data_IF_378546664179
#
_entry.id   IF_378546664179
#
_cell.length_a   1.000
_cell.length_b   1.000
_cell.length_c   1.000
_cell.angle_alpha   90.00
_cell.angle_beta   90.00
_cell.angle_gamma   90.00
#
_symmetry.space_group_name_H-M   'P 1'
#
loop_
_entity.id
_entity.type
_entity.pdbx_description
1 polymer ?
#
# COMPACT_ATOMS: atom_id res chain seq x y z
N UNK A 1 9.29 15.15 -15.26
CA UNK A 1 8.78 15.60 -13.88
C UNK A 1 8.14 14.39 -12.75
N UNK A 2 8.92 13.50 -12.16
CA UNK A 2 8.19 12.18 -11.51
C UNK A 2 9.23 11.67 -10.67
N UNK A 3 10.02 12.69 -9.88
CA UNK A 3 10.61 12.17 -8.64
C UNK A 3 9.47 11.48 -7.62
N UNK A 4 8.81 10.51 -7.58
CA UNK A 4 8.61 9.69 -6.34
C UNK A 4 8.99 8.90 -6.05
N UNK A 5 9.60 10.01 -4.64
CA UNK A 5 10.79 9.84 -3.70
C UNK A 5 10.62 7.93 -3.35
N UNK A 6 11.54 6.99 -3.63
CA UNK A 6 11.22 5.98 -3.68
C UNK A 6 12.13 5.28 -1.73
N UNK A 7 11.88 6.24 -0.96
CA UNK A 7 12.20 6.41 0.58
C UNK A 7 11.31 6.40 1.31
N UNK A 8 11.71 4.93 1.83
CA UNK A 8 10.46 4.69 2.95
C UNK A 8 11.01 4.33 4.40
N UNK A 9 11.13 4.71 5.84
CA UNK A 9 11.80 4.35 6.79
C UNK A 9 11.24 2.98 7.57
N UNK A 10 12.66 2.52 7.42
CA UNK A 10 13.28 1.09 7.86
C UNK A 10 13.19 -0.03 6.85
N UNK A 11 13.18 0.47 5.98
CA UNK A 11 13.25 -0.88 4.13
C UNK A 11 14.58 -0.41 3.86
N UNK A 12 15.25 -1.78 3.67
CA UNK A 12 16.33 -1.57 3.03
C UNK A 12 16.43 -1.85 1.81
N UNK A 13 17.18 -0.93 0.87
CA UNK A 13 17.07 -2.08 -0.31
C UNK A 13 18.15 -3.16 -0.61
N UNK A 14 17.82 -3.93 -0.46
CA UNK A 14 19.17 -5.20 -0.80
C UNK A 14 19.57 -5.35 -2.47
N UNK A 15 20.82 -5.23 -2.35
CA UNK A 15 21.61 -5.21 -3.81
C UNK A 15 22.62 -6.27 -3.34
N UNK A 16 21.91 -7.32 -4.33
CA UNK A 16 22.74 -8.79 -4.23
C UNK A 16 23.81 -8.14 -5.09
N UNK A 17 25.17 -8.69 -4.90
CA UNK A 17 26.24 -8.42 -5.66
C UNK A 17 26.85 -9.64 -5.67
N UNK A 18 26.47 -10.26 -7.39
CA UNK A 18 27.20 -10.71 -8.27
C UNK A 18 28.18 -10.67 -9.18
N UNK A 19 29.24 -10.63 -9.93
CA UNK A 19 30.13 -9.98 -10.64
C UNK A 19 28.83 -9.96 -12.31
N UNK A 20 28.98 -8.77 -13.10
CA UNK A 20 29.05 -8.45 -14.29
C UNK A 20 27.35 -8.95 -14.79
N UNK A 21 26.19 -8.18 -14.47
CA UNK A 21 25.17 -7.93 -15.84
C UNK A 21 24.23 -7.22 -15.25
N UNK A 22 23.61 -6.30 -15.33
CA UNK A 22 22.75 -5.21 -14.97
C UNK A 22 21.70 -6.25 -14.28
N UNK A 23 21.21 -5.98 -12.53
CA UNK A 23 21.12 -7.44 -12.10
C UNK A 23 19.65 -5.91 -11.44
N UNK A 24 18.25 -7.39 -11.62
CA UNK A 24 16.87 -6.77 -11.03
C UNK A 24 17.10 -6.80 -9.19
N UNK A 25 16.41 -5.15 -9.02
CA UNK A 25 16.41 -4.08 -7.60
C UNK A 25 15.16 -5.09 -7.06
N UNK A 26 15.37 -5.55 -5.78
CA UNK A 26 14.26 -5.96 -4.87
C UNK A 26 14.09 -4.71 -4.16
N UNK A 27 12.58 -4.48 -4.69
CA UNK A 27 11.94 -3.36 -3.47
C UNK A 27 11.09 -4.10 -2.99
N UNK A 28 10.31 -4.31 -1.72
CA UNK A 28 9.20 -4.68 -1.08
C UNK A 28 8.81 -6.00 -1.33
N UNK A 29 9.78 -6.84 -1.56
CA UNK A 29 9.19 -8.25 -1.89
C UNK A 29 9.17 -8.17 -3.50
N UNK A 30 8.64 -7.33 -4.33
CA UNK A 30 9.08 -7.53 -5.81
C UNK A 30 10.16 -7.21 -6.65
N UNK A 31 10.55 -7.61 -8.00
CA UNK A 31 12.03 -7.63 -8.40
C UNK A 31 11.65 -6.79 -9.53
N UNK A 32 12.26 -5.49 -9.74
CA UNK A 32 12.21 -4.89 -10.97
C UNK A 32 13.70 -4.72 -11.81
N UNK A 33 13.34 -4.20 -13.01
CA UNK A 33 15.09 -3.98 -13.91
C UNK A 33 14.96 -2.88 -14.09
N UNK A 34 15.69 -2.24 -13.80
CA UNK A 34 15.50 -0.64 -13.49
C UNK A 34 16.47 -0.30 -14.32
N UNK A 35 17.16 0.40 -15.42
CA UNK A 35 18.41 0.68 -16.17
C UNK A 35 19.26 2.18 -15.37
N UNK A 36 20.10 1.77 -14.54
CA UNK A 36 20.76 2.72 -14.09
C UNK A 36 20.55 3.63 -13.18
N UNK A 37 19.97 3.49 -12.06
CA UNK A 37 19.54 4.83 -10.89
C UNK A 37 20.88 5.11 -9.91
N UNK A 38 20.68 6.72 -9.29
CA UNK A 38 21.29 7.20 -8.13
C UNK A 38 21.17 6.47 -7.10
N UNK A 39 21.51 5.75 -6.37
CA UNK A 39 20.71 5.41 -4.71
C UNK A 39 22.02 5.48 -3.97
N UNK A 40 21.77 5.60 -2.72
CA UNK A 40 22.71 5.22 -1.33
C UNK A 40 22.77 4.30 -0.65
N UNK A 41 23.71 3.35 -0.66
CA UNK A 41 23.57 2.39 -0.15
C UNK A 41 24.00 2.42 1.11
N UNK A 42 22.64 1.40 2.01
CA UNK A 42 22.38 1.46 3.53
C UNK A 42 20.81 1.70 3.54
N UNK A 43 21.15 1.26 4.91
CA UNK A 43 19.13 0.82 5.77
C UNK A 43 19.25 2.61 6.00
N UNK A 44 17.92 3.11 5.74
CA UNK A 44 17.03 3.97 6.60
C UNK A 44 17.29 3.96 7.79
N UNK A 45 17.89 4.88 8.83
CA UNK A 45 17.93 5.07 10.48
C UNK A 45 16.05 4.59 10.98
N UNK A 46 16.02 5.04 12.25
CA UNK A 46 14.77 5.19 12.69
C UNK A 46 14.06 3.36 12.55
N UNK A 47 14.58 2.57 12.59
CA UNK A 47 13.68 1.12 12.04
C UNK A 47 12.89 1.33 13.39
N UNK A 48 13.34 1.15 14.22
CA UNK A 48 11.97 1.04 15.67
C UNK A 48 11.14 2.38 15.69
N UNK A 49 10.36 2.45 14.63
CA UNK A 49 9.20 3.68 14.32
C UNK A 49 7.95 3.10 14.50
N UNK A 50 8.02 2.06 13.79
CA UNK A 50 7.38 0.84 13.95
C UNK A 50 6.54 0.48 15.29
N UNK A 51 7.28 0.55 16.64
CA UNK A 51 6.96 -0.37 17.72
C UNK A 51 6.39 0.41 18.67
N UNK A 52 6.11 1.95 18.41
CA UNK A 52 5.39 2.98 18.92
C UNK A 52 3.83 3.17 18.74
N UNK A 53 3.40 2.78 19.60
CA UNK A 53 1.53 3.25 19.89
C UNK A 53 1.51 4.33 20.04
N UNK A 54 -0.12 4.99 19.66
CA UNK A 54 -0.34 5.52 19.31
C UNK A 54 -1.18 6.75 20.50
N UNK A 55 -1.21 5.32 21.95
CA UNK A 55 -1.80 5.28 23.09
C UNK A 55 -3.35 5.71 23.20
N UNK A 56 -3.76 7.29 22.72
CA UNK A 56 -4.77 8.10 22.50
C UNK A 56 -5.41 8.52 21.26
N UNK A 57 -6.60 8.80 21.26
CA UNK A 57 -7.43 8.74 19.76
C UNK A 57 -6.56 10.29 18.99
N UNK A 58 -6.32 11.28 19.98
CA UNK A 58 -6.35 12.81 20.07
C UNK A 58 -4.83 12.49 19.11
N UNK A 59 -3.82 11.72 19.81
CA UNK A 59 -2.21 11.68 19.24
C UNK A 59 -2.78 11.30 17.42
N UNK A 60 -3.51 10.81 17.27
CA UNK A 60 -3.94 10.40 15.73
C UNK A 60 -4.47 11.90 14.74
N UNK A 61 -4.90 12.36 15.56
CA UNK A 61 -5.37 13.56 14.88
C UNK A 61 -3.97 14.75 14.95
N UNK A 62 -3.38 14.77 15.31
CA UNK A 62 -1.96 15.36 15.54
C UNK A 62 -0.83 15.19 14.13
N UNK A 63 -1.27 14.07 13.67
CA UNK A 63 -0.95 13.54 12.26
C UNK A 63 -1.48 14.08 11.30
N UNK A 64 -2.75 14.54 11.50
CA UNK A 64 -3.46 15.36 10.81
C UNK A 64 -4.63 14.28 9.92
N UNK A 65 -4.90 13.51 10.64
CA UNK A 65 -5.54 11.83 10.30
C UNK A 65 -6.75 11.77 11.21
N UNK A 66 -7.90 12.60 10.40
CA UNK A 66 -9.79 12.67 11.14
C UNK A 66 -9.99 11.11 11.12
N UNK A 67 -11.15 11.13 11.96
CA UNK A 67 -11.68 9.84 12.37
C UNK A 67 -12.62 9.22 11.03
N UNK A 68 -12.38 8.03 10.70
CA UNK A 68 -12.99 7.71 9.56
C UNK A 68 -14.21 6.92 10.11
N UNK A 69 -15.24 6.23 9.58
CA UNK A 69 -16.66 5.88 9.91
C UNK A 69 -16.58 4.78 8.76
N UNK A 70 -17.22 3.28 9.29
CA UNK A 70 -17.31 2.56 9.03
C UNK A 70 -18.19 2.13 8.10
N UNK A 71 -18.59 1.54 7.23
CA UNK A 71 -19.80 1.73 5.94
C UNK A 71 -21.18 1.16 6.87
N UNK A 72 -20.57 -0.13 7.24
CA UNK A 72 -21.74 -0.49 8.16
C UNK A 72 -22.85 -0.18 8.96
N UNK A 73 -21.83 1.18 9.94
CA UNK A 73 -23.19 2.15 10.19
C UNK A 73 -23.40 2.91 9.36
N UNK A 74 -23.33 3.03 8.53
CA UNK A 74 -24.25 4.37 7.38
C UNK A 74 -25.76 3.79 6.82
N UNK A 75 -25.90 4.30 5.90
CA UNK A 75 -27.44 4.59 5.64
C UNK A 75 -26.97 3.46 4.24
N UNK A 76 -28.19 2.91 3.07
CA UNK A 76 -27.98 2.12 1.88
C UNK A 76 -27.76 3.27 0.89
N UNK A 77 -27.91 4.33 1.11
CA UNK A 77 -27.73 5.73 0.29
C UNK A 77 -26.46 6.01 -0.06
N UNK A 78 -25.90 5.60 1.53
CA UNK A 78 -24.22 6.45 1.21
C UNK A 78 -23.33 5.34 1.41
N UNK A 79 -23.68 4.05 1.84
CA UNK A 79 -22.53 2.63 1.23
C UNK A 79 -23.07 1.52 1.08
N UNK A 80 -22.71 0.97 0.03
CA UNK A 80 -23.41 -0.06 0.18
C UNK A 80 -22.80 -1.55 1.05
N UNK A 81 -23.09 -0.94 2.28
CA UNK A 81 -22.76 -1.75 3.04
C UNK A 81 -23.87 -1.27 4.52
N UNK A 82 -24.40 -0.29 4.31
CA UNK A 82 -25.58 0.63 5.02
C UNK A 82 -26.76 -0.20 5.22
N UNK A 83 -27.37 0.07 6.50
CA UNK A 83 -28.57 0.04 6.64
C UNK A 83 -28.66 -1.46 7.37
N UNK A 84 -29.80 -2.41 7.24
CA UNK A 84 -30.41 -3.68 8.26
C UNK A 84 -30.67 -3.40 9.69
N UNK A 85 -31.53 -3.37 10.03
CA UNK A 85 -31.78 -3.80 11.48
C UNK A 85 -30.67 -4.28 12.46
N UNK A 86 -30.58 -3.19 13.39
CA UNK A 86 -29.34 -3.56 14.22
C UNK A 86 -27.74 -3.45 13.60
N UNK A 87 -26.92 -5.15 13.69
CA UNK A 87 -25.57 -5.13 13.13
C UNK A 87 -26.11 -5.68 12.22
N UNK A 88 -26.15 -5.45 11.17
CA UNK A 88 -26.26 -6.06 10.10
C UNK A 88 -24.97 -7.16 9.50
N UNK A 89 -24.65 -8.39 8.76
CA UNK A 89 -23.56 -8.71 8.17
C UNK A 89 -23.76 -7.71 6.86
N UNK A 90 -22.63 -8.32 5.62
CA UNK A 90 -22.36 -7.44 4.77
C UNK A 90 -23.91 -7.51 3.48
N UNK A 91 -24.26 -8.58 3.90
CA UNK A 91 -25.42 -9.00 2.88
C UNK A 91 -24.79 -9.22 1.53
N UNK A 92 -24.23 -8.82 0.96
CA UNK A 92 -23.18 -9.38 -0.41
C UNK A 92 -22.52 -10.48 -0.51
N UNK A 93 -22.05 -11.05 -2.00
CA UNK A 93 -21.37 -11.76 -1.97
C UNK A 93 -19.69 -11.47 -1.80
N UNK A 94 -19.51 -10.13 -1.80
CA UNK A 94 -17.70 -9.70 -1.74
C UNK A 94 -17.83 -8.44 -1.07
N UNK A 95 -17.05 -7.70 0.16
CA UNK A 95 -17.09 -6.50 0.23
C UNK A 95 -16.79 -5.74 -0.40
N UNK A 96 -17.95 -4.04 -0.45
CA UNK A 96 -17.51 -3.04 -1.44
C UNK A 96 -16.97 -2.05 -0.83
N UNK A 97 -16.28 -1.50 -1.95
CA UNK A 97 -16.17 0.10 -1.62
C UNK A 97 -17.25 1.49 -1.71
N UNK A 98 -17.04 2.19 -0.94
CA UNK A 98 -18.36 3.31 -0.84
C UNK A 98 -18.77 3.40 -2.89
N UNK A 99 -17.87 3.50 -3.52
CA UNK A 99 -18.60 3.43 -4.98
C UNK A 99 -18.51 2.05 -5.78
N UNK A 100 -19.15 0.44 -4.71
CA UNK A 100 -19.14 -0.41 -5.35
C UNK A 100 -18.53 -0.89 -6.22
N UNK A 101 -17.27 -0.98 -5.86
CA UNK A 101 -15.86 -1.96 -6.74
C UNK A 101 -15.93 -3.00 -5.36
N UNK A 102 -15.47 -4.25 -5.73
CA UNK A 102 -15.42 -5.23 -5.10
C UNK A 102 -13.45 -4.62 -3.99
N UNK A 103 -13.64 -4.85 -3.03
CA UNK A 103 -12.28 -4.37 -1.55
C UNK A 103 -11.12 -5.29 -1.80
N UNK A 104 -11.50 -6.52 -1.41
CA UNK A 104 -10.86 -7.58 -1.83
C UNK A 104 -10.46 -8.55 -2.97
N UNK A 105 -9.30 -8.90 -3.05
CA UNK A 105 -8.91 -9.34 -4.07
C UNK A 105 -8.59 -9.14 -6.07
N UNK A 106 -9.26 -7.88 -5.85
CA UNK A 106 -9.08 -7.04 -7.16
C UNK A 106 -8.01 -6.50 -7.33
N UNK A 107 -7.20 -6.80 -8.03
CA UNK A 107 -5.85 -6.35 -8.82
C UNK A 107 -6.54 -4.95 -9.58
N UNK A 108 -5.96 -3.44 -8.47
CA UNK A 108 -6.13 -2.56 -9.08
C UNK A 108 -5.41 -1.76 -10.36
N UNK A 109 -4.24 -2.43 -10.64
CA UNK A 109 -2.71 -1.50 -11.22
C UNK A 109 -3.54 -2.07 -13.29
N UNK A 110 -3.38 -1.25 -13.72
CA UNK A 110 -3.84 -1.12 -15.42
C UNK A 110 -3.06 -2.27 -16.04
N UNK A 111 -3.36 -2.79 -16.74
CA UNK A 111 -2.97 -4.00 -17.47
C UNK A 111 -2.04 -4.17 -18.54
N UNK A 112 -1.96 -2.29 -19.10
CA UNK A 112 -0.61 -2.25 -20.02
C UNK A 112 -0.11 -0.67 -19.89
N UNK A 113 0.21 -1.01 -18.57
CA UNK A 113 1.72 0.36 -18.08
C UNK A 113 2.83 0.40 -19.04
N UNK A 114 3.41 1.50 -19.63
CA UNK A 114 4.54 1.66 -19.26
C UNK A 114 5.85 0.69 -19.00
N UNK A 115 5.30 0.93 -17.03
CA UNK A 115 6.37 0.18 -16.45
C UNK A 115 6.49 -1.63 -16.40
N UNK A 116 5.21 -1.53 -17.44
CA UNK A 116 5.17 -3.06 -17.24
C UNK A 116 6.49 -4.60 -17.26
N UNK A 117 7.17 -3.82 -17.91
CA UNK A 117 8.24 -4.48 -19.02
C UNK A 117 9.36 -4.14 -17.70
N UNK A 118 9.72 -3.85 -17.06
CA UNK A 118 10.33 -2.90 -15.94
C UNK A 118 10.10 -3.98 -14.84
N UNK A 119 9.18 -5.21 -14.66
CA UNK A 119 8.97 -5.59 -13.70
C UNK A 119 8.57 -7.15 -13.84
N UNK A 120 9.80 -7.72 -13.03
CA UNK A 120 10.41 -9.19 -13.73
C UNK A 120 9.17 -10.05 -12.46
N UNK A 121 9.50 -9.48 -11.21
CA UNK A 121 8.65 -10.33 -10.40
C UNK A 121 7.53 -9.37 -9.43
N UNK A 122 6.44 -9.74 -9.65
CA UNK A 122 5.42 -8.94 -8.32
C UNK A 122 5.12 -9.44 -6.64
N UNK A 123 5.13 -8.57 -5.59
CA UNK A 123 5.15 -8.67 -4.41
C UNK A 123 4.25 -9.84 -3.77
N UNK A 124 4.64 -10.81 -3.12
CA UNK A 124 3.97 -11.77 -2.22
C UNK A 124 3.13 -11.15 -1.47
#
# INVERSE_FOLDING_TARGET
MLWKKLVQFGKGFFLIKKKNLLQPITIWGGSFDIPKLLGNVGQVGNVGVTRKSLGRAGSKCWLGKRPVVRGAAMNPVDHPHGGGEGKAPIGRKKPATPWGYPALGRKSRKRRKYSDSLILRRRK
#
